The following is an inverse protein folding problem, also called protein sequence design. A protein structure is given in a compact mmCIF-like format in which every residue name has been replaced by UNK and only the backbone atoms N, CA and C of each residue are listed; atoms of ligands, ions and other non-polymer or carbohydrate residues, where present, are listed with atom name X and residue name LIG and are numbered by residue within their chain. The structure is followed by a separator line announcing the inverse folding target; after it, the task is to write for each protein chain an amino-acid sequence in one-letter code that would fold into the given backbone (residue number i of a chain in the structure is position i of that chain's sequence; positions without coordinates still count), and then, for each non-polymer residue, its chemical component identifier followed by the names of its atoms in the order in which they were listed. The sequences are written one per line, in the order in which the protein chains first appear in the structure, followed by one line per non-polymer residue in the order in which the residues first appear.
data_IF_784774919502
#
_entry.id   IF_784774919502
#
_cell.length_a   1.000
_cell.length_b   1.000
_cell.length_c   1.000
_cell.angle_alpha   90.00
_cell.angle_beta   90.00
_cell.angle_gamma   90.00
#
_symmetry.space_group_name_H-M   'P 1'
#
loop_
_entity.id
_entity.type
_entity.pdbx_description
1 polymer ?
#
# COMPACT_ATOMS: atom_id res chain seq x y z
N UNK A 1 -19.05 8.51 12.14
CA UNK A 1 -19.11 7.83 11.09
C UNK A 1 -17.76 7.45 10.46
N UNK A 2 -17.26 5.87 10.66
CA UNK A 2 -16.67 5.57 10.32
C UNK A 2 -17.13 5.61 8.34
N UNK A 3 -15.43 5.94 8.54
CA UNK A 3 -15.63 6.36 6.59
C UNK A 3 -15.08 4.88 6.01
N UNK A 4 -16.03 4.36 5.44
CA UNK A 4 -15.73 3.11 4.75
C UNK A 4 -14.44 3.27 4.15
N UNK A 5 -13.37 3.00 4.36
CA UNK A 5 -11.87 2.98 3.72
C UNK A 5 -12.16 2.79 2.21
N UNK A 6 -11.49 3.42 1.33
CA UNK A 6 -12.04 3.37 -0.05
C UNK A 6 -10.26 2.53 -0.79
N UNK A 7 -10.58 1.49 -1.56
CA UNK A 7 -10.16 0.41 -2.00
C UNK A 7 -8.08 1.11 -1.93
N UNK A 8 -7.70 2.15 -2.31
CA UNK A 8 -6.86 3.50 -2.66
C UNK A 8 -6.40 3.58 -1.31
N UNK A 9 -7.32 3.90 -0.07
CA UNK A 9 -7.23 4.23 1.23
C UNK A 9 -6.29 3.29 2.01
N UNK A 10 -6.88 1.81 1.30
CA UNK A 10 -6.18 0.88 2.72
C UNK A 10 -5.67 0.37 1.80
N UNK A 11 -4.82 0.42 0.49
CA UNK A 11 -3.32 -0.13 -0.07
C UNK A 11 -2.36 1.40 0.61
N UNK A 12 -3.11 2.31 0.30
CA UNK A 12 -2.19 3.63 0.68
C UNK A 12 -1.43 3.16 2.62
N UNK A 13 -2.63 3.20 3.25
CA UNK A 13 -2.52 2.28 4.21
C UNK A 13 -1.22 1.13 4.93
N UNK A 14 -1.28 0.30 3.88
CA UNK A 14 -0.84 -1.11 3.58
C UNK A 14 0.67 -0.58 3.19
N UNK A 15 0.69 0.66 2.64
CA UNK A 15 2.30 0.49 1.75
C UNK A 15 2.76 1.56 3.19
N UNK A 16 2.45 2.08 3.70
CA UNK A 16 2.67 2.85 4.52
C UNK A 16 3.62 2.21 5.58
N UNK A 17 2.07 1.63 6.49
CA UNK A 17 2.58 0.25 7.59
C UNK A 17 4.10 -0.41 7.07
N UNK A 18 4.14 -0.80 5.36
CA UNK A 18 5.49 -1.74 4.92
C UNK A 18 6.34 -0.84 4.99
N UNK A 19 6.08 0.74 4.43
CA UNK A 19 7.66 1.41 4.54
C UNK A 19 8.57 1.78 5.59
N UNK A 20 7.39 2.08 7.12
CA UNK A 20 7.69 2.56 7.97
C UNK A 20 7.30 1.16 9.05
N UNK A 21 7.75 0.14 8.70
CA UNK A 21 7.49 -0.99 9.57
C UNK A 21 8.34 -1.28 10.70
N UNK A 22 9.92 -0.92 10.15
CA UNK A 22 10.99 -1.07 11.13
C UNK A 22 10.99 0.20 12.32
N UNK A 23 10.04 0.94 12.22
CA UNK A 23 9.97 1.74 12.99
C UNK A 23 10.60 3.58 12.60
N UNK A 24 10.80 3.40 11.61
CA UNK A 24 11.73 4.79 10.90
C UNK A 24 10.63 6.07 10.44
N UNK A 25 10.37 7.01 10.96
CA UNK A 25 9.38 7.59 10.08
C UNK A 25 9.65 7.99 8.40
N UNK A 26 8.06 7.91 7.79
CA UNK A 26 8.24 7.85 6.67
C UNK A 26 7.19 8.84 6.03
N UNK A 27 7.43 9.48 4.66
CA UNK A 27 5.77 10.20 4.41
C UNK A 27 6.40 10.06 3.10
N UNK A 28 4.96 10.19 2.65
CA UNK A 28 4.32 9.61 1.02
C UNK A 28 4.61 10.78 -0.05
N UNK A 29 5.69 10.03 -1.30
CA UNK A 29 6.14 11.22 -2.04
C UNK A 29 5.35 10.84 -3.64
N UNK A 30 5.06 9.49 -3.69
CA UNK A 30 4.20 9.75 -4.71
C UNK A 30 3.40 7.81 -4.78
N UNK A 31 2.22 7.56 -5.06
CA UNK A 31 1.12 6.35 -5.13
C UNK A 31 0.77 6.38 -6.41
N UNK A 32 0.77 5.32 -7.03
CA UNK A 32 0.05 4.39 -8.26
C UNK A 32 -0.60 3.24 -7.51
N UNK A 33 -1.71 3.31 -7.80
CA UNK A 33 -2.97 2.28 -8.06
C UNK A 33 -3.66 1.71 -9.46
N UNK A 34 -3.42 0.47 -9.92
CA UNK A 34 -3.53 0.15 -10.80
C UNK A 34 -4.84 -0.94 -10.55
N UNK A 35 -6.29 -0.53 -10.72
CA UNK A 35 -6.98 -1.25 -10.78
C UNK A 35 -7.47 -2.44 -11.75
N UNK A 36 -7.94 -3.64 -11.20
CA UNK A 36 -8.13 -5.12 -12.04
C UNK A 36 -9.52 -5.31 -12.16
N UNK A 37 -9.70 -6.77 -11.29
CA UNK A 37 -10.91 -7.44 -11.34
C UNK A 37 -12.04 -6.57 -10.75
N UNK A 38 -13.02 -6.36 -11.05
CA UNK A 38 -14.74 -6.13 -10.45
C UNK A 38 -15.03 -7.14 -8.99
N UNK A 39 -14.52 -6.26 -7.91
CA UNK A 39 -15.34 -7.07 -6.45
C UNK A 39 -15.36 -6.14 -5.52
N UNK A 40 -15.50 -6.90 -4.02
CA UNK A 40 -16.55 -6.07 -3.24
C UNK A 40 -14.93 -5.84 -2.51
N UNK A 41 -14.50 -4.74 -1.87
CA UNK A 41 -13.49 -3.90 -0.77
C UNK A 41 -13.47 -5.02 0.03
N UNK A 42 -14.46 -5.29 0.48
CA UNK A 42 -14.88 -5.92 2.10
C UNK A 42 -14.05 -7.05 1.76
N UNK A 43 -14.14 -7.72 0.60
CA UNK A 43 -13.77 -9.03 0.83
C UNK A 43 -12.36 -9.58 -0.06
N UNK A 44 -11.48 -8.25 0.05
CA UNK A 44 -10.20 -8.46 -0.44
C UNK A 44 -9.37 -8.62 0.76
N UNK A 45 -8.30 -9.50 0.42
CA UNK A 45 -7.21 -9.08 1.23
C UNK A 45 -5.70 -8.28 1.33
N UNK A 46 -5.73 -7.59 2.10
CA UNK A 46 -4.52 -6.65 1.68
C UNK A 46 -2.88 -6.86 2.11
N UNK A 47 -2.05 -7.11 1.17
CA UNK A 47 -0.81 -7.17 1.78
C UNK A 47 0.37 -6.37 0.92
N UNK A 48 1.56 -6.00 1.84
CA UNK A 48 2.29 -4.92 0.65
C UNK A 48 3.89 -5.51 1.27
N UNK A 49 5.03 -5.28 0.05
CA UNK A 49 6.18 -5.52 0.96
C UNK A 49 7.35 -4.40 0.30
N UNK A 50 8.41 -4.16 0.72
CA UNK A 50 9.14 -3.30 0.16
C UNK A 50 9.77 -4.21 -1.11
N UNK A 51 10.25 -3.49 -1.73
CA UNK A 51 11.04 -3.89 -2.71
C UNK A 51 12.46 -3.68 -2.86
N UNK A 52 12.57 -2.05 -2.31
CA UNK A 52 13.88 -1.00 -2.61
C UNK A 52 13.98 -0.76 -1.04
N UNK A 53 15.13 -0.35 -0.58
CA UNK A 53 14.69 1.01 0.26
C UNK A 53 16.38 1.19 0.39
N UNK A 54 16.53 2.77 0.37
CA UNK A 54 17.98 3.70 0.53
C UNK A 54 17.66 4.77 1.76
N UNK A 55 18.71 5.09 2.04
CA UNK A 55 18.67 6.18 2.94
C UNK A 55 17.62 6.90 2.71
N UNK A 56 17.28 7.36 2.09
CA UNK A 56 16.53 8.51 1.86
C UNK A 56 14.69 8.49 1.23
N UNK A 57 14.86 6.78 0.45
CA UNK A 57 13.89 6.42 0.01
C UNK A 57 13.33 5.43 0.29
N UNK A 58 12.01 4.69 0.64
CA UNK A 58 11.33 3.24 0.61
C UNK A 58 10.53 3.09 -0.60
N UNK A 59 10.54 1.81 -1.40
CA UNK A 59 10.00 1.33 -2.42
C UNK A 59 8.92 0.63 -1.96
N UNK A 60 7.86 0.48 -2.38
CA UNK A 60 7.07 -0.61 -1.59
C UNK A 60 6.08 -0.77 -2.59
N UNK A 61 5.55 -2.12 -3.11
CA UNK A 61 4.52 -2.52 -3.72
C UNK A 61 3.59 -3.42 -2.65
N UNK A 62 2.04 -3.23 -3.37
CA UNK A 62 1.40 -3.78 -2.57
C UNK A 62 -0.09 -4.67 -3.55
N UNK A 63 -0.54 -4.97 -2.84
CA UNK A 63 -1.74 -6.00 -4.01
C UNK A 63 -3.23 -6.36 -2.81
N UNK A 64 -4.36 -5.95 -3.66
CA UNK A 64 -5.40 -6.65 -2.84
C UNK A 64 -5.90 -7.73 -3.34
N UNK A 65 -6.26 -8.89 -3.01
CA UNK A 65 -6.65 -10.05 -3.87
C UNK A 65 -7.68 -10.90 -2.75
N UNK A 66 -8.60 -11.07 -3.84
CA UNK A 66 -10.02 -11.42 -3.15
C UNK A 66 -9.68 -13.09 -2.70
N UNK A 67 -10.48 -13.75 -2.01
CA UNK A 67 -10.62 -14.98 -1.77
C UNK A 67 -10.48 -15.92 -2.94
N UNK A 68 -10.89 -15.80 -4.51
CA UNK A 68 -10.50 -16.57 -5.64
C UNK A 68 -9.72 -16.05 -6.39
N UNK A 69 -8.66 -15.32 -5.74
CA UNK A 69 -7.72 -15.25 -6.23
C UNK A 69 -7.18 -14.42 -7.21
N UNK A 70 -8.08 -13.64 -7.65
CA UNK A 70 -8.14 -12.31 -8.29
C UNK A 70 -7.75 -11.12 -7.92
N UNK A 71 -7.21 -10.65 -8.66
CA UNK A 71 -6.62 -9.24 -8.14
C UNK A 71 -7.67 -7.81 -8.27
N UNK A 72 -8.32 -7.36 -7.13
CA UNK A 72 -8.74 -6.35 -7.49
C UNK A 72 -8.03 -4.93 -7.48
N UNK A 73 -6.80 -5.04 -7.03
CA UNK A 73 -5.77 -4.13 -7.57
C UNK A 73 -4.19 -3.88 -6.90
N UNK A 74 -3.14 -3.57 -7.81
CA UNK A 74 -1.94 -3.57 -7.32
C UNK A 74 -1.61 -2.05 -7.08
N UNK A 75 -0.54 -1.50 -5.93
CA UNK A 75 -0.28 -0.62 -5.94
C UNK A 75 1.43 -0.14 -5.81
N UNK A 76 2.06 0.75 -6.50
CA UNK A 76 3.23 0.93 -5.91
C UNK A 76 3.62 2.40 -5.24
N UNK A 77 4.20 2.41 -4.03
CA UNK A 77 4.61 3.73 -3.35
C UNK A 77 5.79 4.14 -3.14
N UNK A 78 6.03 5.81 -3.08
CA UNK A 78 7.78 5.85 -2.94
C UNK A 78 7.30 6.68 -1.71
N UNK A 79 8.25 6.22 -0.65
CA UNK A 79 7.83 7.37 0.43
C UNK A 79 9.55 7.70 0.87
N UNK A 80 9.48 8.74 1.61
CA UNK A 80 10.71 9.77 1.91
C UNK A 80 11.02 9.58 3.41
N UNK A 81 12.25 8.74 3.48
CA UNK A 81 12.48 8.77 4.99
C UNK A 81 12.82 10.18 6.00
N UNK A 82 12.37 10.49 7.01
CA UNK A 82 12.29 11.51 7.72
C UNK A 82 13.41 11.63 8.29
N UNK A 83 14.36 12.42 8.43
CA UNK A 83 15.52 13.20 9.15
C UNK A 83 15.06 12.90 10.55
N UNK A 84 15.56 12.24 11.44
CA UNK A 84 14.95 12.39 13.11
C UNK A 84 15.57 13.63 13.77
#
# INVERSE_FOLDING_TARGET
MTQAASLAGRLEQALADAAGGDGRPVSPVSFTLDYGAAGEIGEATFAARVDRATRSLVFVHGEAVLADGRRLASASGVFRVKET
#
